data_IF_564230219974
#
_entry.id   IF_564230219974
#
_cell.length_a   1.000
_cell.length_b   1.000
_cell.length_c   1.000
_cell.angle_alpha   90.00
_cell.angle_beta   90.00
_cell.angle_gamma   90.00
#
_symmetry.space_group_name_H-M   'P 1'
#
loop_
_entity.id
_entity.type
_entity.pdbx_description
1 polymer ?
#
# COMPACT_ATOMS: atom_id res chain seq x y z
N UNK A 1 2.20 15.19 10.10
CA UNK A 1 1.24 14.52 8.82
C UNK A 1 2.60 13.36 9.06
N UNK A 2 2.01 12.64 8.70
CA UNK A 2 2.48 10.73 8.90
C UNK A 2 1.92 10.47 7.12
N UNK A 3 3.23 9.39 6.86
CA UNK A 3 2.63 8.87 5.61
C UNK A 3 3.04 7.18 5.85
N UNK A 4 2.06 6.37 5.79
CA UNK A 4 2.10 4.87 6.10
C UNK A 4 2.24 4.59 4.22
N UNK A 5 3.31 4.21 4.45
CA UNK A 5 4.09 3.64 3.12
C UNK A 5 3.98 2.17 3.01
N UNK A 6 3.45 1.97 1.68
CA UNK A 6 3.04 0.12 1.81
C UNK A 6 4.11 0.27 -0.11
N UNK A 7 4.71 -0.89 0.39
CA UNK A 7 5.83 -0.92 -1.30
C UNK A 7 5.34 -2.35 -1.17
N UNK A 8 5.15 -2.76 -2.94
CA UNK A 8 4.53 -3.62 -2.80
C UNK A 8 5.56 -4.31 -4.19
N UNK A 9 6.24 -5.72 -4.12
CA UNK A 9 6.78 -6.04 -4.96
C UNK A 9 5.95 -7.45 -5.75
N UNK A 10 5.43 -6.80 -6.72
CA UNK A 10 4.25 -7.77 -7.83
C UNK A 10 5.26 -8.58 -8.59
N UNK A 11 4.39 -9.52 -9.11
CA UNK A 11 4.94 -10.63 -9.94
C UNK A 11 4.61 -10.04 -11.23
N UNK A 12 5.18 -9.95 -12.42
CA UNK A 12 4.74 -9.25 -13.65
C UNK A 12 3.89 -9.85 -13.98
N UNK A 13 3.26 -11.35 -14.20
CA UNK A 13 2.19 -12.01 -14.44
C UNK A 13 0.95 -11.20 -14.01
N UNK A 14 1.22 -10.41 -12.76
CA UNK A 14 -0.49 -10.52 -12.19
C UNK A 14 -0.83 -8.65 -12.27
N UNK A 15 0.48 -8.17 -12.75
CA UNK A 15 0.96 -6.64 -12.45
C UNK A 15 -0.26 -5.66 -12.82
N UNK A 16 -0.63 -5.93 -13.84
CA UNK A 16 -2.16 -5.04 -14.51
C UNK A 16 -2.90 -5.68 -13.86
N UNK A 17 -3.34 -6.96 -13.51
CA UNK A 17 -4.68 -7.26 -12.92
C UNK A 17 -4.13 -6.86 -11.36
N UNK A 18 -3.36 -6.96 -10.71
CA UNK A 18 -2.97 -5.75 -9.59
C UNK A 18 -3.43 -4.59 -9.31
N UNK A 19 -2.93 -3.48 -10.47
CA UNK A 19 -3.04 -2.35 -10.44
C UNK A 19 -4.52 -1.99 -10.55
N UNK A 20 -5.35 -2.61 -11.17
CA UNK A 20 -6.59 -2.38 -11.70
C UNK A 20 -7.48 -2.78 -10.57
N UNK A 21 -6.73 -3.83 -9.66
CA UNK A 21 -7.80 -4.23 -8.48
C UNK A 21 -7.43 -2.67 -7.16
N UNK A 22 -6.31 -2.75 -7.41
CA UNK A 22 -6.14 -2.14 -6.33
C UNK A 22 -6.76 -0.21 -6.41
N UNK A 23 -6.93 0.21 -7.69
CA UNK A 23 -7.29 1.47 -8.15
C UNK A 23 -9.10 1.06 -7.52
N UNK A 24 -9.24 -0.27 -7.87
CA UNK A 24 -11.13 -0.28 -8.10
C UNK A 24 -11.47 -0.92 -7.04
N UNK A 25 -10.78 -1.39 -5.96
CA UNK A 25 -11.29 -1.76 -5.02
C UNK A 25 -10.05 -1.66 -3.32
N UNK A 26 -9.13 -2.30 -3.79
CA UNK A 26 -8.38 -2.31 -2.41
C UNK A 26 -7.88 -0.32 -1.77
N UNK A 27 -7.57 0.34 -2.33
CA UNK A 27 -7.19 1.91 -2.04
C UNK A 27 -8.94 2.15 -1.61
N UNK A 28 -9.74 2.36 -2.63
CA UNK A 28 -11.16 2.20 -1.96
C UNK A 28 -11.68 2.27 -0.53
N UNK A 29 -11.44 0.93 0.10
CA UNK A 29 -11.28 0.17 0.58
C UNK A 29 -10.45 0.73 1.89
N UNK A 30 -8.87 1.05 1.41
CA UNK A 30 -8.21 2.29 2.68
C UNK A 30 -8.91 3.49 2.59
N UNK A 31 -9.36 4.25 1.96
CA UNK A 31 -9.94 5.70 2.10
C UNK A 31 -10.88 5.26 2.73
N UNK A 32 -12.12 4.71 2.74
CA UNK A 32 -13.51 4.98 3.01
C UNK A 32 -12.88 4.90 4.77
N UNK A 33 -12.20 3.82 5.33
CA UNK A 33 -11.94 4.47 6.73
C UNK A 33 -11.91 5.46 7.14
N UNK A 34 -11.38 6.66 6.56
CA UNK A 34 -11.71 8.01 6.85
C UNK A 34 -10.82 8.66 7.28
N UNK A 35 -9.45 7.64 7.87
CA UNK A 35 -8.14 7.74 8.51
C UNK A 35 -7.04 8.25 7.48
N UNK A 36 -6.93 7.88 6.46
CA UNK A 36 -6.10 9.19 5.57
C UNK A 36 -6.71 10.07 4.95
N UNK A 37 -6.11 11.19 4.34
CA UNK A 37 -6.82 12.34 4.13
C UNK A 37 -6.29 11.90 2.19
N UNK A 38 -5.39 11.57 2.18
CA UNK A 38 -5.14 11.27 0.65
C UNK A 38 -3.98 10.08 0.35
N UNK A 39 -3.90 9.42 -1.00
CA UNK A 39 -2.76 9.04 -1.21
C UNK A 39 -2.17 8.77 -2.84
N UNK A 40 -1.22 8.69 -2.75
CA UNK A 40 -0.33 8.21 -4.11
C UNK A 40 0.06 6.89 -4.26
N UNK A 41 -0.48 6.04 -5.73
CA UNK A 41 0.55 4.75 -5.85
C UNK A 41 0.91 5.62 -6.86
N UNK A 42 2.69 4.94 -6.96
CA UNK A 42 3.53 4.98 -7.89
C UNK A 42 4.36 3.97 -8.00
N UNK A 43 4.96 3.71 -9.40
CA UNK A 43 5.77 2.89 -9.69
C UNK A 43 7.10 2.79 -9.51
N UNK A 44 7.95 2.39 -9.31
CA UNK A 44 9.90 2.26 -8.77
C UNK A 44 9.93 2.01 -10.30
N UNK A 45 10.95 3.04 -10.93
CA UNK A 45 11.20 3.25 -12.35
C UNK A 45 12.24 1.63 -12.41
N UNK A 46 13.75 1.66 -11.29
CA UNK A 46 14.35 0.90 -11.79
C UNK A 46 14.27 -0.01 -10.72
N UNK A 47 14.19 -1.21 -10.84
CA UNK A 47 15.07 -2.16 -10.09
C UNK A 47 16.14 -2.80 -10.08
N UNK A 48 16.23 -3.27 -8.82
CA UNK A 48 17.64 -3.76 -8.02
C UNK A 48 17.96 -5.03 -8.50
N UNK A 49 19.07 -5.36 -9.47
CA UNK A 49 19.42 -6.76 -10.32
C UNK A 49 18.81 -7.92 -9.57
N UNK A 50 18.54 -8.79 -10.59
CA UNK A 50 18.15 -9.93 -9.85
C UNK A 50 16.86 -9.96 -9.33
N UNK A 51 16.09 -8.80 -9.38
CA UNK A 51 14.88 -8.56 -8.52
C UNK A 51 13.73 -8.73 -10.10
N UNK A 52 13.07 -9.71 -10.20
CA UNK A 52 12.13 -10.14 -11.11
C UNK A 52 10.91 -9.58 -11.20
N UNK A 53 10.19 -9.07 -9.97
CA UNK A 53 8.84 -8.18 -10.08
C UNK A 53 8.84 -6.95 -10.47
N UNK A 54 7.87 -6.56 -10.16
CA UNK A 54 7.93 -4.68 -10.53
C UNK A 54 7.19 -4.40 -9.07
N UNK A 55 8.06 -3.27 -8.70
CA UNK A 55 7.81 -2.65 -7.22
C UNK A 55 7.21 -1.53 -7.34
N UNK A 56 6.15 -1.43 -6.36
CA UNK A 56 5.03 -0.36 -6.27
C UNK A 56 5.06 0.61 -5.13
N UNK A 57 4.92 1.36 -5.29
CA UNK A 57 4.70 2.26 -3.21
C UNK A 57 3.32 2.87 -3.72
N UNK A 58 2.51 2.70 -2.14
CA UNK A 58 1.23 3.44 -2.29
C UNK A 58 1.70 4.46 -0.66
N UNK A 59 1.22 5.37 -1.10
CA UNK A 59 2.26 6.32 -0.11
C UNK A 59 0.29 7.27 0.64
N UNK A 60 -0.11 6.51 1.86
CA UNK A 60 -1.19 7.36 2.56
C UNK A 60 -0.66 7.84 3.50
N UNK A 61 -1.49 9.29 3.48
CA UNK A 61 -1.38 10.00 4.51
C UNK A 61 -2.43 10.46 5.46
N UNK A 62 -1.92 10.51 7.19
CA UNK A 62 -2.21 10.58 8.01
C UNK A 62 -2.26 11.49 8.62
N UNK A 63 -2.94 12.19 9.42
CA UNK A 63 -2.86 13.74 10.29
C UNK A 63 -2.22 13.61 11.29
N UNK A 64 -2.13 12.19 12.19
CA UNK A 64 -1.59 12.06 13.28
C UNK A 64 -1.15 10.66 13.74
N UNK A 65 -0.48 10.15 15.03
CA UNK A 65 -0.02 8.90 15.16
C UNK A 65 -1.28 7.74 15.81
N UNK A 66 -2.22 8.67 16.21
CA UNK A 66 -3.59 7.84 17.02
C UNK A 66 -4.63 7.45 15.89
N UNK A 67 -4.69 8.18 14.91
CA UNK A 67 -5.50 7.59 13.22
C UNK A 67 -4.93 6.85 12.92
N UNK A 68 -3.40 6.86 12.35
CA UNK A 68 -2.54 5.63 12.49
C UNK A 68 -2.92 4.38 13.19
N UNK A 69 -2.86 4.38 14.23
CA UNK A 69 -2.86 3.06 15.29
C UNK A 69 -4.56 2.48 15.48
N UNK A 70 -5.46 3.95 14.81
CA UNK A 70 -6.83 2.71 14.69
C UNK A 70 -6.65 1.92 13.31
N UNK A 71 -6.61 2.46 12.08
CA UNK A 71 -5.97 2.31 11.01
C UNK A 71 -5.47 0.53 11.18
N UNK A 72 -4.49 0.47 11.91
CA UNK A 72 -3.19 -0.71 11.83
C UNK A 72 -4.08 -1.52 12.74
N UNK A 73 -5.00 -1.42 13.37
CA UNK A 73 -6.02 -1.87 14.76
C UNK A 73 -6.85 -3.02 14.05
N UNK A 74 -7.91 -1.83 13.69
CA UNK A 74 -9.36 -2.34 13.28
C UNK A 74 -9.64 -2.50 11.92
N UNK A 75 -8.40 -1.74 10.99
CA UNK A 75 -8.95 -2.36 9.06
C UNK A 75 -7.49 -3.16 8.94
N UNK A 76 -6.49 -2.61 8.96
CA UNK A 76 -5.23 -3.34 8.86
C UNK A 76 -5.27 -4.63 8.24
N UNK A 77 -5.35 -5.64 9.25
CA UNK A 77 -5.29 -6.61 9.14
C UNK A 77 -6.35 -7.35 8.31
N UNK A 78 -7.33 -6.96 8.59
CA UNK A 78 -8.66 -7.36 7.32
C UNK A 78 -8.34 -7.46 6.07
N UNK A 79 -7.54 -6.28 5.94
CA UNK A 79 -7.53 -5.75 4.00
C UNK A 79 -6.16 -6.24 3.84
N UNK A 80 -5.29 -6.32 4.70
CA UNK A 80 -4.07 -7.59 4.51
C UNK A 80 -4.27 -8.89 4.16
N UNK A 81 -5.32 -9.30 5.03
CA UNK A 81 -6.06 -10.69 4.58
C UNK A 81 -6.43 -10.70 3.21
N UNK A 82 -7.31 -9.79 2.59
CA UNK A 82 -8.21 -10.13 1.78
C UNK A 82 -7.01 -9.83 0.41
N UNK A 83 -5.92 -8.92 0.63
CA UNK A 83 -4.62 -9.42 -0.55
C UNK A 83 -4.01 -10.68 -0.42
N UNK A 84 -3.97 -10.91 0.68
CA UNK A 84 -3.33 -12.34 0.85
C UNK A 84 -3.89 -13.38 0.34
N UNK A 85 -5.22 -13.09 0.50
CA UNK A 85 -6.08 -14.34 -0.14
C UNK A 85 -6.41 -14.28 -1.86
N UNK A 86 -6.34 -13.30 -2.16
CA UNK A 86 -6.62 -13.00 -3.81
C UNK A 86 -5.50 -13.31 -4.03
N UNK A 87 -3.83 -12.33 -3.49
CA UNK A 87 -2.51 -13.17 -4.72
C UNK A 87 -1.85 -13.86 -3.63
N UNK A 88 -1.13 -13.76 -2.87
CA UNK A 88 -0.53 -15.07 -2.20
C UNK A 88 1.10 -14.25 -2.05
N UNK A 89 1.54 -15.30 -2.80
CA UNK A 89 2.79 -14.90 -2.32
C UNK A 89 3.60 -14.25 -3.47
N UNK A 90 2.52 -13.78 -4.56
CA UNK A 90 2.65 -13.18 -5.93
C UNK A 90 2.94 -11.57 -5.82
N UNK A 91 2.41 -11.24 -4.54
CA UNK A 91 2.47 -9.96 -3.76
C UNK A 91 3.33 -9.71 -2.68
N UNK A 92 4.55 -9.31 -2.70
CA UNK A 92 5.05 -9.76 -1.40
C UNK A 92 5.52 -7.84 -1.08
N UNK A 93 4.75 -6.96 0.38
CA UNK A 93 4.52 -6.56 0.59
C UNK A 93 5.24 -5.82 2.29
N UNK A 94 6.35 -4.25 2.12
CA UNK A 94 6.26 -4.13 3.43
C UNK A 94 5.98 -2.95 3.85
N UNK A 95 6.12 -2.33 5.02
CA UNK A 95 5.83 -0.93 5.29
C UNK A 95 6.72 -0.07 5.88
N UNK A 96 6.30 1.00 5.84
CA UNK A 96 7.39 2.45 6.42
C UNK A 96 6.50 3.51 7.00
N UNK A 97 6.69 3.64 7.56
CA UNK A 97 6.18 5.03 8.08
C UNK A 97 7.05 6.11 8.09
N UNK A 98 6.73 7.62 7.79
CA UNK A 98 7.62 8.15 7.16
C UNK A 98 6.38 9.50 8.06
N UNK A 99 7.32 10.29 8.81
CA UNK A 99 7.16 11.80 8.94
C UNK A 99 7.27 12.84 7.49
N UNK A 100 6.39 13.65 7.68
CA UNK A 100 6.49 14.67 6.98
C UNK A 100 7.42 15.74 7.40
N UNK A 101 8.56 16.12 6.82
CA UNK A 101 9.42 17.48 7.65
C UNK A 101 8.66 19.02 7.11
N UNK A 102 9.12 18.37 5.27
CA UNK A 102 8.82 19.54 4.68
C UNK A 102 7.89 19.20 3.82
N UNK A 103 6.64 19.86 3.43
CA UNK A 103 5.82 19.32 2.45
C UNK A 103 5.77 19.87 1.38
#
# INVERSE_FOLDING_TARGET
MIIYNVTCNVNQDIAEEWLSWMQEVHIPEVMETGLFTKYRLVKVMHNQAGDDGINYSIQYHTENEQKLNEYQTLHGPGLKQKTLEKYGEKVLAFRTLLEVIVD
#
